data_IF_360449426545
#
_entry.id   IF_360449426545
#
_cell.length_a   1.000
_cell.length_b   1.000
_cell.length_c   1.000
_cell.angle_alpha   90.00
_cell.angle_beta   90.00
_cell.angle_gamma   90.00
#
_symmetry.space_group_name_H-M   'P 1'
#
loop_
_entity.id
_entity.type
_entity.pdbx_description
1 polymer ?
#
# COMPACT_ATOMS: atom_id res chain seq x y z
N UNK A 1 12.60 -17.17 -8.28
CA UNK A 1 11.71 -16.49 -7.16
C UNK A 1 10.46 -17.57 -7.41
N UNK A 2 10.34 -18.93 -6.18
CA UNK A 2 9.34 -19.42 -5.93
C UNK A 2 8.08 -18.91 -6.29
N UNK A 3 7.58 -18.62 -6.95
CA UNK A 3 6.13 -18.79 -7.43
C UNK A 3 5.08 -19.56 -6.99
N UNK A 4 5.57 -20.62 -5.91
CA UNK A 4 5.05 -21.69 -5.20
C UNK A 4 4.15 -21.47 -4.25
N UNK A 5 4.33 -20.13 -3.36
CA UNK A 5 3.87 -19.95 -2.64
C UNK A 5 2.31 -19.36 -2.75
N UNK A 6 1.71 -20.15 -3.72
CA UNK A 6 0.28 -19.82 -3.65
C UNK A 6 -0.64 -20.19 -2.65
N UNK A 7 -0.30 -19.25 -1.27
CA UNK A 7 -1.94 -19.54 -0.37
C UNK A 7 -2.75 -19.05 -0.42
N UNK A 8 -3.81 -19.60 -0.75
CA UNK A 8 -4.82 -18.83 -0.90
C UNK A 8 -5.38 -17.50 -0.34
N UNK A 9 -5.57 -16.76 -0.57
CA UNK A 9 -5.90 -15.51 -0.06
C UNK A 9 -6.80 -15.66 0.61
N UNK A 10 -7.74 -15.80 1.68
CA UNK A 10 -8.36 -15.55 2.94
C UNK A 10 -9.44 -14.79 2.24
N UNK A 11 -10.72 -15.08 2.75
CA UNK A 11 -12.02 -14.90 1.83
C UNK A 11 -11.97 -13.56 2.25
N UNK A 12 -11.87 -12.43 1.61
CA UNK A 12 -11.99 -11.28 1.91
C UNK A 12 -12.86 -10.10 0.77
N UNK A 13 -13.02 -8.70 1.00
CA UNK A 13 -13.41 -8.22 0.44
C UNK A 13 -12.49 -7.58 -0.79
N UNK A 14 -13.10 -7.48 -2.16
CA UNK A 14 -12.08 -7.62 -2.85
C UNK A 14 -10.82 -8.79 -3.21
N UNK A 15 -10.72 -9.86 -2.68
CA UNK A 15 -9.94 -11.18 -2.67
C UNK A 15 -9.89 -11.62 -3.99
N UNK A 16 -11.04 -11.31 -5.02
CA UNK A 16 -11.38 -11.95 -6.25
C UNK A 16 -10.29 -11.17 -7.67
N UNK A 17 -10.43 -10.06 -7.04
CA UNK A 17 -10.02 -8.90 -8.10
C UNK A 17 -8.03 -8.74 -7.69
N UNK A 18 -8.25 -9.05 -6.79
CA UNK A 18 -6.44 -9.22 -5.76
C UNK A 18 -5.98 -10.32 -6.94
N UNK A 19 -6.53 -11.65 -6.79
CA UNK A 19 -6.18 -12.87 -7.05
C UNK A 19 -5.91 -12.75 -8.85
N UNK A 20 -6.30 -11.85 -9.37
CA UNK A 20 -6.40 -12.03 -10.64
C UNK A 20 -4.96 -10.95 -11.35
N UNK A 21 -4.56 -10.41 -10.25
CA UNK A 21 -3.48 -9.57 -10.73
C UNK A 21 -2.05 -9.92 -9.93
N UNK A 22 -2.50 -10.48 -8.54
CA UNK A 22 -1.95 -11.18 -7.31
C UNK A 22 -1.99 -12.38 -6.63
N UNK A 23 -1.82 -13.15 -7.40
CA UNK A 23 -2.46 -14.41 -6.31
C UNK A 23 -1.02 -15.24 -5.42
N UNK A 24 -0.48 -13.91 -4.92
CA UNK A 24 0.46 -14.36 -3.86
C UNK A 24 0.95 -13.50 -2.66
N UNK A 25 2.22 -13.95 -2.20
CA UNK A 25 1.85 -12.81 -0.80
C UNK A 25 1.97 -11.01 -1.25
N UNK A 26 1.83 -10.47 -1.70
CA UNK A 26 1.99 -9.46 -2.38
C UNK A 26 0.64 -9.51 -2.58
N UNK A 27 -0.19 -10.10 -2.94
CA UNK A 27 -2.20 -10.53 -3.00
C UNK A 27 -1.93 -10.38 -1.60
N UNK A 28 -2.09 -10.74 -0.84
CA UNK A 28 -2.06 -10.98 0.57
C UNK A 28 -2.01 -9.16 1.23
N UNK A 29 -0.63 -8.73 1.46
CA UNK A 29 -0.70 -7.16 1.40
C UNK A 29 -1.63 -6.43 1.13
N UNK A 30 -1.79 -6.53 -0.32
CA UNK A 30 -3.09 -5.70 -0.99
C UNK A 30 -3.86 -5.78 -0.43
N UNK A 31 -4.74 -7.17 0.36
CA UNK A 31 -5.56 -7.31 0.75
C UNK A 31 -6.06 -6.79 2.07
N UNK A 32 -5.14 -6.78 2.72
CA UNK A 32 -4.74 -6.25 4.40
C UNK A 32 -4.73 -4.68 4.02
N UNK A 33 -3.95 -4.07 2.93
CA UNK A 33 -3.81 -2.31 2.62
C UNK A 33 -5.39 -1.95 2.22
N UNK A 34 -6.14 -2.95 1.39
CA UNK A 34 -7.30 -2.37 1.15
C UNK A 34 -8.43 -2.77 2.23
N UNK A 35 -8.34 -3.43 3.49
CA UNK A 35 -9.12 -3.71 4.91
C UNK A 35 -9.33 -2.49 5.81
N UNK A 36 -7.37 -2.10 5.35
CA UNK A 36 -6.51 -0.93 6.67
C UNK A 36 -7.84 0.61 5.91
N UNK A 37 -7.56 0.88 4.55
CA UNK A 37 -7.90 1.97 3.66
C UNK A 37 -9.70 2.07 4.07
N UNK A 38 -10.14 0.79 3.76
CA UNK A 38 -11.37 1.20 4.06
C UNK A 38 -12.06 0.90 5.39
N UNK A 39 -11.21 0.42 6.51
CA UNK A 39 -11.63 0.69 7.79
C UNK A 39 -11.37 2.50 8.04
N UNK A 40 -10.70 2.76 7.90
CA UNK A 40 -10.26 4.09 7.63
C UNK A 40 -11.33 5.40 7.18
N UNK A 41 -11.37 4.99 5.86
CA UNK A 41 -12.85 5.62 5.49
C UNK A 41 -14.17 5.73 5.95
N UNK A 42 -14.30 4.42 6.23
CA UNK A 42 -15.58 4.16 7.49
C UNK A 42 -15.23 5.04 8.22
N UNK A 43 -14.45 5.15 9.44
CA UNK A 43 -14.37 5.97 10.36
C UNK A 43 -14.14 7.41 10.08
N UNK A 44 -13.84 7.91 8.97
CA UNK A 44 -14.00 9.53 8.54
C UNK A 44 -15.40 9.81 7.79
N UNK A 45 -15.89 9.08 7.66
CA UNK A 45 -17.27 9.44 6.83
C UNK A 45 -18.46 9.32 8.10
N UNK A 46 -18.10 8.19 8.86
CA UNK A 46 -18.78 8.27 10.26
C UNK A 46 -18.78 9.98 10.91
N UNK A 47 -17.18 10.28 11.14
CA UNK A 47 -17.32 11.48 11.93
C UNK A 47 -17.98 12.59 11.42
N UNK A 48 -18.25 12.69 9.69
CA UNK A 48 -18.36 13.98 9.39
C UNK A 48 -18.84 14.77 9.97
N UNK A 49 -19.67 14.52 10.98
CA UNK A 49 -20.70 15.92 11.93
C UNK A 49 -19.59 16.31 12.28
N UNK A 50 -18.41 16.17 13.04
CA UNK A 50 -17.47 16.94 13.89
C UNK A 50 -16.50 18.11 12.65
N UNK A 51 -16.82 19.23 13.41
CA UNK A 51 -15.61 20.24 12.83
C UNK A 51 -14.28 19.55 12.92
N UNK A 52 -13.31 19.60 11.52
CA UNK A 52 -12.08 19.30 11.66
C UNK A 52 -11.85 18.09 11.43
N UNK A 53 -12.74 16.91 10.85
CA UNK A 53 -12.19 15.62 10.76
C UNK A 53 -11.23 15.78 9.25
N UNK A 54 -9.50 15.15 10.06
CA UNK A 54 -8.51 15.24 9.44
C UNK A 54 -8.72 13.25 8.45
N UNK A 55 -8.35 13.93 6.83
CA UNK A 55 -8.37 12.74 6.03
C UNK A 55 -6.78 12.59 6.17
N UNK A 56 -6.80 10.97 6.36
CA UNK A 56 -5.62 10.31 5.83
C UNK A 56 -4.87 10.59 4.59
N UNK A 57 -3.71 11.05 4.37
CA UNK A 57 -2.94 10.68 3.75
C UNK A 57 -2.17 9.88 3.06
N UNK A 58 -1.99 9.46 1.95
CA UNK A 58 -1.39 8.09 1.76
C UNK A 58 -0.06 8.43 0.95
N UNK A 59 1.05 7.52 0.96
CA UNK A 59 1.98 7.37 0.48
C UNK A 59 2.37 6.12 0.36
N UNK A 60 2.82 5.52 -0.52
CA UNK A 60 2.98 4.02 -0.89
C UNK A 60 4.20 4.24 -2.07
N UNK A 61 5.30 3.45 -1.83
CA UNK A 61 6.65 3.06 -2.35
C UNK A 61 6.54 1.45 -2.72
N UNK A 62 6.44 1.04 -3.77
CA UNK A 62 7.09 -0.35 -3.81
C UNK A 62 8.55 -0.21 -4.15
N UNK A 63 9.05 -1.36 -3.99
CA UNK A 63 10.84 -1.41 -4.23
C UNK A 63 11.31 -2.98 -3.81
N UNK A 64 11.97 -3.28 -5.21
CA UNK A 64 12.61 -3.82 -5.64
C UNK A 64 13.98 -3.94 -5.64
N UNK A 65 14.69 -4.08 -6.51
CA UNK A 65 15.80 -3.88 -6.64
C UNK A 65 16.00 -2.34 -7.21
N UNK A 66 14.90 -1.48 -7.69
CA UNK A 66 14.49 -0.51 -8.02
C UNK A 66 13.30 0.20 -6.90
N UNK A 67 12.85 1.29 -7.06
CA UNK A 67 12.35 1.95 -6.06
C UNK A 67 10.87 2.92 -6.62
N UNK A 68 9.82 2.52 -6.78
CA UNK A 68 8.85 3.31 -7.23
C UNK A 68 7.98 3.89 -6.36
N UNK A 69 7.63 5.06 -6.61
CA UNK A 69 6.69 6.04 -5.71
C UNK A 69 4.94 5.38 -6.49
N UNK A 70 4.42 4.69 -6.20
CA UNK A 70 3.30 4.79 -6.64
C UNK A 70 2.39 5.90 -6.20
N UNK A 71 1.83 6.02 -5.25
CA UNK A 71 1.49 7.35 -5.09
C UNK A 71 2.30 8.37 -3.84
N UNK A 72 1.90 9.67 -4.06
CA UNK A 72 2.39 10.66 -2.92
C UNK A 72 1.69 11.27 -2.18
N UNK A 73 1.50 11.73 -1.01
CA UNK A 73 0.39 12.50 -0.34
C UNK A 73 -0.70 12.39 -0.35
N UNK A 74 -1.32 11.24 -1.13
CA UNK A 74 -2.45 11.51 -1.63
C UNK A 74 -3.64 10.79 -0.53
N UNK A 75 -4.12 11.89 -0.60
CA UNK A 75 -5.86 12.27 0.54
C UNK A 75 -7.21 12.63 -0.08
N UNK A 76 -7.34 12.12 -1.25
CA UNK A 76 -8.30 12.34 -2.40
C UNK A 76 -8.82 10.86 -2.69
N UNK A 77 -7.92 9.82 -3.31
CA UNK A 77 -8.85 8.45 -3.41
C UNK A 77 -8.86 7.86 -2.63
N UNK A 78 -10.26 7.32 -2.91
CA UNK A 78 -11.32 5.99 -2.35
C UNK A 78 -10.06 4.90 -1.80
N UNK A 79 -10.59 3.66 -1.02
CA UNK A 79 -10.06 2.54 -0.93
C UNK A 79 -9.65 2.04 -2.32
N UNK A 80 -11.15 1.99 -3.29
CA UNK A 80 -11.12 0.90 -4.30
C UNK A 80 -9.44 2.14 -5.19
N UNK A 81 -9.73 3.11 -5.43
CA UNK A 81 -8.61 3.61 -5.93
C UNK A 81 -7.30 3.36 -5.67
N UNK A 82 -6.78 3.64 -4.43
CA UNK A 82 -6.02 3.18 -4.07
C UNK A 82 -5.59 1.59 -4.05
N UNK A 83 -6.60 0.97 -4.15
CA UNK A 83 -6.37 0.00 -4.55
C UNK A 83 -6.06 -0.75 -6.08
N UNK A 84 -6.71 0.20 -7.33
CA UNK A 84 -6.44 0.10 -8.27
C UNK A 84 -4.86 0.44 -8.73
N UNK A 85 -4.22 1.65 -8.06
CA UNK A 85 -3.45 2.09 -8.38
C UNK A 85 -2.36 0.63 -7.46
N UNK A 86 -2.29 -0.08 -6.98
CA UNK A 86 -1.03 -0.88 -6.77
C UNK A 86 -1.20 -2.03 -7.45
N UNK A 87 -2.43 -2.49 -7.94
CA UNK A 87 -2.70 -3.52 -8.39
C UNK A 87 -1.86 -3.38 -10.25
N UNK A 88 -1.74 -2.31 -10.46
CA UNK A 88 -0.75 -2.09 -11.41
C UNK A 88 0.86 -2.38 -11.77
N UNK A 89 1.38 -2.55 -10.60
CA UNK A 89 2.67 -3.52 -10.07
C UNK A 89 2.30 -4.12 -9.76
N UNK A 90 3.15 -5.44 -10.46
CA UNK A 90 3.35 -7.03 -10.26
C UNK A 90 5.08 -7.07 -9.41
N UNK A 91 5.36 -8.13 -9.10
CA UNK A 91 6.87 -8.57 -8.59
C UNK A 91 7.48 -8.08 -8.93
N UNK A 92 8.49 -7.43 -8.51
CA UNK A 92 9.81 -7.57 -9.09
C UNK A 92 11.04 -8.15 -8.03
N UNK A 93 12.03 -8.44 -8.99
CA UNK A 93 13.36 -9.46 -7.91
C UNK A 93 13.92 -8.29 -7.38
N UNK A 94 14.83 -8.90 -6.16
CA UNK A 94 15.75 -8.08 -5.53
C UNK A 94 15.07 -7.16 -3.93
N UNK A 95 16.07 -6.73 -3.44
CA UNK A 95 15.35 -5.80 -1.77
C UNK A 95 16.52 -5.04 -2.29
N UNK A 96 15.81 -3.59 -2.25
CA UNK A 96 16.71 -2.19 -2.19
C UNK A 96 16.47 -1.20 -1.16
N UNK A 97 16.56 -2.06 0.00
CA UNK A 97 15.82 -1.51 1.46
C UNK A 97 16.22 -0.08 1.39
N UNK A 98 17.74 0.27 1.47
CA UNK A 98 18.20 1.62 1.35
C UNK A 98 17.96 2.36 0.66
N UNK A 99 17.79 2.38 -0.25
CA UNK A 99 16.44 3.42 -1.79
C UNK A 99 14.97 3.50 -1.20
N UNK A 100 14.33 2.22 -1.14
CA UNK A 100 13.46 2.66 -0.39
C UNK A 100 13.04 3.46 0.67
N UNK A 101 14.40 3.66 2.14
CA UNK A 101 13.88 4.47 2.97
C UNK A 101 14.59 5.69 2.49
N UNK A 102 15.32 5.98 1.57
CA UNK A 102 15.59 7.19 0.65
C UNK A 102 14.55 7.79 -0.02
N UNK A 103 13.69 6.89 -0.50
CA UNK A 103 12.31 7.56 -1.00
C UNK A 103 11.60 8.06 -0.34
N UNK A 104 11.70 6.92 0.79
CA UNK A 104 10.37 7.17 2.16
C UNK A 104 10.57 8.66 3.06
N UNK A 105 11.96 9.07 3.15
CA UNK A 105 12.81 10.19 3.96
C UNK A 105 12.48 11.57 3.09
N UNK A 106 12.41 11.61 1.63
CA UNK A 106 12.03 12.64 1.03
C UNK A 106 11.10 12.76 0.55
N UNK A 107 9.99 11.61 0.52
CA UNK A 107 8.20 12.06 0.43
C UNK A 107 8.18 12.90 1.71
N UNK A 108 8.69 12.00 2.83
CA UNK A 108 8.53 12.86 4.57
C UNK A 108 9.13 14.42 4.35
N UNK A 109 10.00 14.57 3.97
CA UNK A 109 10.61 15.99 4.04
C UNK A 109 9.50 16.81 2.86
N UNK A 110 9.30 16.11 1.82
CA UNK A 110 8.31 17.53 0.79
C UNK A 110 7.53 17.41 1.65
N UNK A 111 6.40 16.69 2.14
CA UNK A 111 5.46 16.43 2.74
C UNK A 111 5.40 16.79 4.46
N UNK A 112 6.23 17.26 4.94
CA UNK A 112 6.12 17.63 6.28
C UNK A 112 5.32 18.53 7.15
N UNK A 113 4.59 19.46 6.60
CA UNK A 113 3.77 20.21 6.60
C UNK A 113 2.00 19.37 6.89
N UNK A 114 1.64 18.23 5.94
CA UNK A 114 0.84 17.65 6.27
C UNK A 114 0.52 16.12 5.83
N UNK A 115 2.12 15.40 6.53
CA UNK A 115 1.63 14.55 6.93
C UNK A 115 2.39 14.06 8.30
N UNK A 116 1.74 13.30 9.31
CA UNK A 116 2.22 13.45 10.36
C UNK A 116 2.45 11.83 10.91
N UNK A 117 1.89 11.13 9.80
CA UNK A 117 2.14 9.41 10.20
C UNK A 117 2.92 8.70 8.76
N UNK A 118 3.70 8.10 9.14
CA UNK A 118 4.21 7.38 7.50
C UNK A 118 3.93 6.24 7.40
N UNK A 119 3.68 5.05 6.83
CA UNK A 119 3.66 3.79 7.25
C UNK A 119 4.23 3.36 5.71
N UNK A 120 5.71 2.39 6.55
CA UNK A 120 6.43 1.75 5.15
C UNK A 120 6.57 0.54 5.75
N UNK A 121 5.65 0.01 3.98
CA UNK A 121 5.61 -1.60 3.75
C UNK A 121 6.46 -1.94 3.00
N UNK A 122 7.19 -3.33 3.54
CA UNK A 122 8.00 -3.97 2.57
C UNK A 122 7.50 -4.89 1.80
N UNK A 123 7.47 -4.94 0.37
CA UNK A 123 6.88 -5.59 0.01
C UNK A 123 7.86 -6.50 -1.17
N UNK A 124 8.53 -7.14 -0.10
CA UNK A 124 9.58 -8.30 -0.98
C UNK A 124 9.38 -9.48 -1.38
N UNK A 125 9.59 -9.99 -2.74
CA UNK A 125 9.53 -10.86 -2.96
C UNK A 125 10.50 -12.21 -2.86
N UNK A 126 11.41 -11.66 -2.12
CA UNK A 126 12.43 -12.60 -1.28
C UNK A 126 11.95 -13.39 -0.38
N UNK A 127 11.39 -14.63 -0.44
CA UNK A 127 11.56 -15.51 0.65
C UNK A 127 12.77 -15.21 1.85
N UNK A 128 12.41 -14.56 2.76
CA UNK A 128 12.88 -14.94 3.85
C UNK A 128 12.87 -16.52 4.16
N UNK A 129 14.15 -16.94 3.83
CA UNK A 129 14.49 -18.51 4.00
C UNK A 129 13.20 -19.23 4.79
#
# INVERSE_FOLDING_TARGET
>A
MSFNDRRPLADAPMTNRIRRSANNRLGAVYSALYSFWSARHAAITANRQGVGVRRDAYSIILFSDSTTSVLTNDFTSSPDQLLDAVLRHGIDGGTNFSGALRTGQAVMEQNWSTERFVTLFRLCATPLF
#
